data_IF_428096631360
#
_entry.id   IF_428096631360
#
_cell.length_a   1.000
_cell.length_b   1.000
_cell.length_c   1.000
_cell.angle_alpha   90.00
_cell.angle_beta   90.00
_cell.angle_gamma   90.00
#
_symmetry.space_group_name_H-M   'P 1'
#
loop_
_entity.id
_entity.type
_entity.pdbx_description
1 polymer ?
#
# COMPACT_ATOMS: atom_id res chain seq x y z
N UNK A 1 -12.52 7.38 13.34
CA UNK A 1 -11.91 6.50 12.38
C UNK A 1 -10.77 7.55 12.54
N UNK A 2 -9.43 6.83 13.34
CA UNK A 2 -8.47 7.19 13.03
C UNK A 2 -7.56 6.82 12.20
N UNK A 3 -6.46 7.90 11.64
CA UNK A 3 -5.44 7.21 10.42
C UNK A 3 -4.03 8.33 11.05
N UNK A 4 -3.03 7.26 11.09
CA UNK A 4 -1.40 7.65 10.77
C UNK A 4 -0.92 8.14 9.40
N UNK A 5 -0.83 9.17 9.16
CA UNK A 5 0.32 9.78 8.05
C UNK A 5 1.46 9.39 7.71
N UNK A 6 2.11 9.24 7.07
CA UNK A 6 3.76 9.18 6.66
C UNK A 6 4.01 9.32 5.41
N UNK A 7 4.72 10.73 5.19
CA UNK A 7 5.56 11.01 4.13
C UNK A 7 7.06 10.83 3.90
N UNK A 8 7.29 10.16 3.20
CA UNK A 8 8.83 10.18 3.01
C UNK A 8 9.28 10.96 2.25
N UNK A 9 10.47 11.66 2.80
CA UNK A 9 10.77 12.84 2.26
C UNK A 9 12.27 12.79 2.07
N UNK A 10 12.59 12.00 1.40
CA UNK A 10 13.96 11.18 0.96
C UNK A 10 13.50 11.76 -0.95
N UNK A 11 15.01 12.30 -1.76
CA UNK A 11 14.79 12.01 -2.90
C UNK A 11 14.49 10.29 -3.67
N UNK A 12 13.53 10.26 -4.17
CA UNK A 12 12.95 8.76 -4.68
C UNK A 12 13.46 8.33 -5.38
N UNK A 13 14.68 7.22 -4.72
CA UNK A 13 14.81 6.19 -5.02
C UNK A 13 14.23 4.84 -4.80
N UNK A 14 13.32 4.40 -6.00
CA UNK A 14 13.10 2.97 -5.85
C UNK A 14 13.52 1.72 -5.03
N UNK A 15 13.42 1.47 -4.13
CA UNK A 15 13.93 0.54 -3.51
C UNK A 15 14.15 -0.66 -4.66
N UNK A 16 14.94 -1.61 -4.38
CA UNK A 16 15.07 -2.64 -5.03
C UNK A 16 14.03 -3.54 -4.38
N UNK A 17 13.31 -3.75 -3.15
CA UNK A 17 12.27 -4.37 -2.34
C UNK A 17 12.25 -3.53 -0.74
N UNK A 18 10.70 -3.40 -0.96
CA UNK A 18 10.27 -3.21 -0.03
C UNK A 18 9.85 -4.29 1.32
N UNK A 19 10.13 -4.33 2.06
CA UNK A 19 9.16 -5.26 3.34
C UNK A 19 8.21 -4.55 4.76
N UNK A 20 6.93 -4.81 4.45
CA UNK A 20 6.04 -4.58 5.26
C UNK A 20 6.39 -5.70 6.14
N UNK A 21 5.91 -5.41 7.44
CA UNK A 21 5.81 -6.09 8.97
C UNK A 21 4.84 -5.25 9.98
N UNK A 22 3.42 -5.96 10.22
CA UNK A 22 2.73 -5.46 11.08
C UNK A 22 2.06 -6.62 12.32
N UNK A 23 1.95 -5.95 13.05
CA UNK A 23 0.92 -6.48 14.19
C UNK A 23 -0.28 -6.04 14.38
N UNK A 24 -1.23 -6.72 14.27
CA UNK A 24 -2.98 -5.62 14.65
C UNK A 24 -3.76 -6.80 15.34
N UNK A 25 -4.40 -6.51 15.55
CA UNK A 25 -5.53 -6.91 16.44
C UNK A 25 -6.78 -6.58 16.86
N UNK A 26 -8.45 -6.56 15.64
CA UNK A 26 -9.66 -6.04 15.87
C UNK A 26 -10.56 -6.77 16.33
N UNK A 27 -11.82 -5.99 16.30
CA UNK A 27 -13.14 -7.22 16.35
C UNK A 27 -13.75 -6.79 14.71
N UNK A 28 -13.31 -6.14 14.52
CA UNK A 28 -13.92 -5.78 13.12
C UNK A 28 -13.69 -6.72 11.93
N UNK A 29 -14.62 -6.91 11.22
CA UNK A 29 -14.20 -7.92 9.94
C UNK A 29 -13.69 -6.85 8.90
N UNK A 30 -13.91 -6.04 8.69
CA UNK A 30 -14.04 -4.93 7.37
C UNK A 30 -13.04 -3.62 7.55
N UNK A 31 -12.09 -3.13 6.73
CA UNK A 31 -11.16 -1.78 7.21
C UNK A 31 -9.86 -2.02 6.86
N UNK A 32 -9.54 -0.82 6.31
CA UNK A 32 -7.60 -0.75 5.55
C UNK A 32 -6.71 -0.63 7.01
N UNK A 33 -6.11 -1.25 6.57
CA UNK A 33 -5.18 -1.85 8.00
C UNK A 33 -3.64 -0.85 7.35
N UNK A 34 -3.22 -1.06 6.08
CA UNK A 34 -2.25 0.06 5.57
C UNK A 34 -2.87 0.10 4.34
N UNK A 35 -2.26 1.86 3.62
CA UNK A 35 -2.39 1.98 2.36
C UNK A 35 -0.98 2.73 2.05
N UNK A 36 -0.23 2.69 1.21
CA UNK A 36 0.55 3.23 1.15
C UNK A 36 0.55 4.04 -0.95
N UNK A 37 0.55 4.44 -1.35
CA UNK A 37 0.92 5.30 -2.51
C UNK A 37 1.72 5.65 -2.92
N UNK A 38 2.15 5.10 -4.09
CA UNK A 38 4.18 5.32 -4.96
C UNK A 38 3.38 6.34 -5.69
N UNK A 39 4.60 6.65 -7.05
CA UNK A 39 4.84 7.30 -8.22
C UNK A 39 3.67 6.29 -9.25
N UNK A 40 3.16 7.36 -9.91
CA UNK A 40 2.51 6.63 -11.15
C UNK A 40 1.16 5.93 -11.23
N UNK A 41 0.46 6.03 -10.38
CA UNK A 41 -0.51 5.18 -9.53
C UNK A 41 0.02 3.99 -9.02
N UNK A 42 0.81 3.74 -8.51
CA UNK A 42 1.19 2.75 -8.14
C UNK A 42 0.85 2.50 -6.16
N UNK A 43 0.50 2.03 -5.75
CA UNK A 43 0.28 1.54 -4.16
C UNK A 43 -0.19 0.26 -3.97
N UNK A 44 -0.04 0.17 -2.18
CA UNK A 44 -0.04 -1.52 -2.09
C UNK A 44 -1.49 -1.06 -0.99
N UNK A 45 -2.18 -1.89 -0.46
CA UNK A 45 -3.45 -1.93 0.49
C UNK A 45 -3.31 -3.33 1.06
N UNK A 46 -3.07 -3.21 2.34
CA UNK A 46 -3.36 -4.07 3.27
C UNK A 46 -4.90 -4.02 3.85
N UNK A 47 -6.03 -4.70 3.47
CA UNK A 47 -7.23 -4.53 4.22
C UNK A 47 -7.63 -6.03 4.49
N UNK A 48 -8.74 -5.88 5.82
CA UNK A 48 -9.30 -7.09 6.05
C UNK A 48 -10.86 -7.08 5.05
N UNK A 49 -11.54 -8.43 4.47
CA UNK A 49 -12.49 -8.08 3.90
C UNK A 49 -13.21 -9.35 5.28
N UNK A 50 -14.15 -9.29 5.19
CA UNK A 50 -15.15 -10.47 5.96
C UNK A 50 -13.92 -11.15 6.97
N UNK A 51 -13.33 -10.37 7.78
CA UNK A 51 -12.26 -11.41 8.70
C UNK A 51 -11.04 -11.89 7.98
N UNK A 52 -10.97 -11.69 6.34
CA UNK A 52 -9.90 -12.27 5.30
C UNK A 52 -8.86 -11.48 5.13
N UNK A 53 -7.19 -11.26 5.58
CA UNK A 53 -6.50 -10.46 5.09
C UNK A 53 -5.74 -10.74 3.04
N UNK A 54 -6.44 -9.33 2.77
CA UNK A 54 -6.14 -9.11 1.44
C UNK A 54 -4.87 -8.09 1.31
N UNK A 55 -4.09 -8.91 0.32
CA UNK A 55 -3.05 -8.00 0.11
C UNK A 55 -3.64 -7.14 -1.70
N UNK A 56 -3.66 -6.14 -1.68
CA UNK A 56 -3.69 -5.47 -3.45
C UNK A 56 -2.93 -4.76 -3.71
N UNK A 57 -2.08 -4.88 -5.35
CA UNK A 57 -1.00 -4.44 -5.89
C UNK A 57 -1.27 -4.01 -7.11
N UNK A 58 -0.83 -2.79 -7.07
CA UNK A 58 -0.72 -2.02 -7.98
C UNK A 58 0.66 -1.42 -8.94
N UNK A 59 0.80 -1.95 -9.88
CA UNK A 59 2.12 -1.61 -10.56
C UNK A 59 2.24 -0.45 -11.42
N UNK A 60 1.06 0.30 -11.29
CA UNK A 60 1.13 1.16 -12.11
C UNK A 60 1.23 1.13 -13.57
N UNK A 61 0.87 2.55 -14.84
CA UNK A 61 1.13 1.65 -15.94
C UNK A 61 3.03 1.81 -16.56
N UNK A 62 3.15 0.91 -16.95
CA UNK A 62 4.24 0.96 -17.99
C UNK A 62 4.26 2.28 -18.75
N UNK A 63 4.94 3.14 -18.60
CA UNK A 63 5.27 4.10 -19.49
C UNK A 63 5.66 2.86 -21.15
N UNK A 64 4.80 3.04 -22.08
CA UNK A 64 4.60 2.10 -23.07
C UNK A 64 5.37 3.61 -23.92
N UNK A 65 6.69 3.88 -24.43
CA UNK A 65 6.71 4.78 -25.40
C UNK A 65 5.64 4.68 -26.38
N UNK A 66 5.24 5.71 -26.63
CA UNK A 66 4.45 6.60 -27.92
C UNK A 66 4.98 5.66 -29.05
N UNK A 67 3.85 5.30 -29.82
CA UNK A 67 4.67 4.17 -31.15
C UNK A 67 5.56 5.69 -32.38
#
# INVERSE_FOLDING_TARGET
KSSLLYTFNRKSVSPAKDVISLKFKTRQTDGILLHREGQNSKHVTLQLVRGKLILLLNSGRANLPSP
#
